data_IF_954921625837
#
_entry.id   IF_954921625837
#
_cell.length_a   1.000
_cell.length_b   1.000
_cell.length_c   1.000
_cell.angle_alpha   90.00
_cell.angle_beta   90.00
_cell.angle_gamma   90.00
#
_symmetry.space_group_name_H-M   'P 1'
#
loop_
_entity.id
_entity.type
_entity.pdbx_description
1 polymer ?
#
# COMPACT_ATOMS: atom_id res chain seq x y z
N UNK A 1 -20.63 -23.97 -28.64
CA UNK A 1 -21.37 -22.87 -28.25
C UNK A 1 -20.66 -21.83 -27.52
N UNK A 2 -20.74 -20.56 -27.78
CA UNK A 2 -20.07 -19.71 -26.87
C UNK A 2 -20.23 -19.45 -25.61
N UNK A 3 -21.15 -20.43 -24.99
CA UNK A 3 -21.60 -20.39 -23.12
C UNK A 3 -20.05 -20.33 -22.74
N UNK A 4 -19.24 -21.64 -23.24
CA UNK A 4 -18.62 -21.97 -22.41
C UNK A 4 -16.92 -21.25 -22.28
N UNK A 5 -16.79 -20.44 -23.29
CA UNK A 5 -16.04 -19.18 -23.91
C UNK A 5 -16.61 -17.86 -22.28
N UNK A 6 -17.77 -18.09 -22.16
CA UNK A 6 -18.24 -16.96 -21.70
C UNK A 6 -18.56 -17.39 -20.03
N UNK A 7 -17.77 -18.31 -19.55
CA UNK A 7 -17.36 -19.21 -18.21
C UNK A 7 -16.31 -19.46 -17.58
N UNK A 8 -15.33 -19.56 -18.61
CA UNK A 8 -13.95 -19.02 -18.50
C UNK A 8 -13.35 -18.35 -17.80
N UNK A 9 -14.03 -16.76 -18.85
CA UNK A 9 -14.00 -14.95 -17.97
C UNK A 9 -14.61 -14.87 -16.94
N UNK A 10 -15.51 -15.97 -16.31
CA UNK A 10 -15.50 -15.76 -14.66
C UNK A 10 -14.45 -16.30 -13.46
N UNK A 11 -13.93 -17.18 -14.24
CA UNK A 11 -12.73 -17.45 -13.56
C UNK A 11 -11.41 -16.53 -12.87
N UNK A 12 -11.13 -15.79 -14.24
CA UNK A 12 -10.60 -14.35 -13.96
C UNK A 12 -10.99 -13.16 -12.97
N UNK A 13 -12.48 -12.75 -12.93
CA UNK A 13 -12.73 -12.06 -11.80
C UNK A 13 -12.51 -12.81 -10.32
N UNK A 14 -12.63 -13.82 -10.36
CA UNK A 14 -12.49 -14.78 -8.76
C UNK A 14 -10.89 -14.48 -8.55
N UNK A 15 -9.99 -15.03 -9.40
CA UNK A 15 -8.41 -14.94 -9.28
C UNK A 15 -8.08 -13.21 -8.87
N UNK A 16 -8.44 -12.25 -9.86
CA UNK A 16 -8.40 -10.88 -9.19
C UNK A 16 -9.13 -10.56 -8.03
N UNK A 17 -9.99 -11.03 -7.69
CA UNK A 17 -10.86 -10.57 -6.30
C UNK A 17 -10.36 -11.15 -5.21
N UNK A 18 -9.74 -12.84 -5.45
CA UNK A 18 -8.75 -13.32 -3.85
C UNK A 18 -7.45 -12.60 -3.90
N UNK A 19 -6.91 -12.52 -4.94
CA UNK A 19 -5.70 -11.66 -4.95
C UNK A 19 -6.04 -10.23 -4.33
N UNK A 20 -6.74 -9.79 -4.95
CA UNK A 20 -7.34 -8.29 -4.55
C UNK A 20 -7.61 -8.05 -2.84
N UNK A 21 -8.48 -9.13 -2.31
CA UNK A 21 -8.49 -9.32 -1.02
C UNK A 21 -7.60 -9.19 0.10
N UNK A 22 -6.51 -10.25 -0.43
CA UNK A 22 -5.72 -9.78 0.35
C UNK A 22 -4.24 -8.94 0.31
N UNK A 23 -4.48 -8.35 -1.01
CA UNK A 23 -3.13 -7.19 -1.33
C UNK A 23 -3.47 -5.78 -1.08
N UNK A 24 -5.14 -6.04 -0.53
CA UNK A 24 -5.53 -4.43 -0.74
C UNK A 24 -5.44 -4.01 1.21
N UNK A 25 -5.70 -4.47 2.16
CA UNK A 25 -5.39 -4.92 3.43
C UNK A 25 -3.41 -3.94 3.64
N UNK A 26 -3.31 -5.02 3.24
CA UNK A 26 -1.52 -4.66 2.88
C UNK A 26 -1.00 -3.51 2.73
N UNK A 27 -1.22 -3.31 1.32
CA UNK A 27 -1.12 -1.64 0.82
C UNK A 27 -1.86 -0.45 1.41
N UNK A 28 -2.57 -0.97 2.12
CA UNK A 28 -3.30 0.07 2.90
C UNK A 28 -2.84 0.18 4.08
N UNK A 29 -2.31 -0.77 4.89
CA UNK A 29 -1.61 -0.91 5.81
C UNK A 29 -0.26 -0.28 6.22
N UNK A 30 0.75 -0.59 4.66
CA UNK A 30 2.00 -0.11 4.35
C UNK A 30 1.62 1.52 4.13
N UNK A 31 0.66 1.78 3.49
CA UNK A 31 0.86 3.78 2.84
C UNK A 31 0.29 3.96 4.26
N UNK A 32 -0.45 3.71 4.91
CA UNK A 32 -0.31 4.34 6.36
C UNK A 32 0.63 4.51 7.29
N UNK A 33 1.20 3.35 7.27
CA UNK A 33 2.63 2.71 8.27
C UNK A 33 3.73 4.16 7.29
N UNK A 34 3.74 3.98 6.60
CA UNK A 34 4.82 5.30 5.56
C UNK A 34 4.52 6.69 6.06
N UNK A 35 3.86 7.17 5.84
CA UNK A 35 2.63 8.37 5.63
C UNK A 35 3.24 8.66 7.18
N UNK A 36 2.59 8.31 8.03
CA UNK A 36 3.12 8.30 9.58
C UNK A 36 4.60 8.60 9.85
N UNK A 37 5.28 7.40 9.46
CA UNK A 37 6.51 7.48 9.76
C UNK A 37 7.61 8.77 8.91
N UNK A 38 7.23 9.26 7.81
CA UNK A 38 7.33 10.39 7.24
C UNK A 38 7.36 11.56 7.84
N UNK A 39 5.89 11.57 8.33
CA UNK A 39 5.69 13.00 9.14
C UNK A 39 6.27 13.36 10.82
N UNK A 40 6.43 11.84 11.33
CA UNK A 40 6.99 11.61 12.64
C UNK A 40 8.59 12.29 12.29
N UNK A 41 9.16 12.04 11.49
CA UNK A 41 10.45 12.41 10.88
C UNK A 41 10.54 13.92 10.65
N UNK A 42 9.16 14.42 9.76
CA UNK A 42 9.11 15.65 9.75
C UNK A 42 9.37 16.67 10.62
N UNK A 43 8.25 16.36 11.50
CA UNK A 43 8.10 16.85 12.34
C UNK A 43 9.20 16.76 13.79
N UNK A 44 9.89 15.54 13.61
CA UNK A 44 10.86 15.34 14.93
C UNK A 44 11.98 16.51 14.07
N UNK A 45 12.12 16.71 13.01
CA UNK A 45 13.22 17.55 12.36
C UNK A 45 13.16 19.00 12.77
N UNK A 46 12.20 19.55 13.18
CA UNK A 46 11.62 20.92 13.60
C UNK A 46 10.45 21.13 12.55
N UNK A 47 10.28 20.48 11.43
CA UNK A 47 9.53 20.62 9.97
C UNK A 47 8.45 21.30 10.75
N UNK A 48 7.01 22.10 9.28
CA UNK A 48 5.99 22.28 9.84
C UNK A 48 5.17 21.72 8.53
N UNK A 49 3.16 21.50 8.43
CA UNK A 49 3.13 21.69 7.69
C UNK A 49 3.85 22.46 6.17
N UNK A 50 3.51 23.65 6.82
CA UNK A 50 4.11 24.50 5.60
C UNK A 50 5.53 24.65 4.93
N UNK A 51 6.19 23.51 5.43
CA UNK A 51 7.54 23.71 5.00
C UNK A 51 7.73 21.74 4.86
N UNK A 52 6.36 21.48 4.34
CA UNK A 52 7.13 19.88 3.90
C UNK A 52 6.94 19.81 2.55
N UNK A 53 8.03 18.69 2.15
CA UNK A 53 8.47 19.10 0.71
C UNK A 53 8.76 17.56 0.40
N UNK A 54 7.20 17.04 -0.35
CA UNK A 54 7.12 15.36 -0.58
C UNK A 54 8.50 14.92 -1.83
N UNK A 55 9.28 15.62 -2.43
CA UNK A 55 10.10 15.05 -3.11
C UNK A 55 11.17 14.94 -2.68
N UNK A 56 11.18 15.70 -1.35
CA UNK A 56 12.74 15.50 0.26
C UNK A 56 12.44 13.94 0.27
N UNK A 57 11.30 13.69 1.02
CA UNK A 57 11.36 12.29 1.43
C UNK A 57 10.47 10.94 0.70
N UNK A 58 10.64 11.09 -0.71
CA UNK A 58 10.14 9.88 -1.71
C UNK A 58 10.89 9.19 -1.05
N UNK A 59 12.09 8.65 -1.10
CA UNK A 59 13.01 7.37 -0.48
C UNK A 59 12.89 7.02 0.66
N UNK A 60 12.93 7.97 1.68
CA UNK A 60 12.38 7.75 2.94
C UNK A 60 10.99 6.45 2.74
N UNK A 61 9.77 7.54 1.90
CA UNK A 61 8.53 6.95 1.89
C UNK A 61 8.43 5.26 1.58
N UNK A 62 9.45 5.48 0.36
CA UNK A 62 9.45 3.99 -0.09
C UNK A 62 10.07 3.36 0.39
N UNK A 63 11.12 3.10 1.43
CA UNK A 63 11.78 2.24 2.45
C UNK A 63 10.54 1.87 3.71
N UNK A 64 10.07 2.58 4.22
CA UNK A 64 9.18 2.64 4.84
C UNK A 64 8.12 1.77 4.61
N UNK A 65 7.20 2.48 3.56
CA UNK A 65 5.97 1.03 2.77
C UNK A 65 6.50 -0.17 2.40
N UNK A 66 8.21 -0.31 2.14
CA UNK A 66 8.37 -1.74 2.22
C UNK A 66 8.10 -2.17 3.63
N UNK A 67 8.72 -1.52 4.41
CA UNK A 67 9.21 -1.77 6.03
C UNK A 67 7.03 -2.27 6.71
N UNK A 68 6.56 -1.34 5.58
CA UNK A 68 4.51 -1.30 6.01
C UNK A 68 4.25 -2.30 5.72
N UNK A 69 4.49 -2.76 4.28
CA UNK A 69 4.29 -4.34 3.73
C UNK A 69 4.33 -5.85 4.45
N UNK A 70 5.26 -5.44 5.29
CA UNK A 70 5.92 -6.53 5.90
C UNK A 70 5.07 -6.05 7.38
N UNK A 71 4.86 -5.31 7.75
CA UNK A 71 4.42 -4.96 9.44
C UNK A 71 3.03 -5.44 9.12
N UNK A 72 2.61 -5.11 7.83
CA UNK A 72 0.82 -5.36 7.91
C UNK A 72 0.39 -6.82 7.32
N UNK A 73 1.74 -7.26 6.36
CA UNK A 73 1.49 -8.62 6.42
C UNK A 73 1.12 -9.71 7.63
N UNK A 74 2.22 -9.37 8.43
CA UNK A 74 2.53 -10.18 10.10
C UNK A 74 1.50 -9.97 10.78
N UNK A 75 0.64 -8.48 10.51
CA UNK A 75 -0.59 -8.19 11.73
C UNK A 75 -1.57 -9.81 11.52
N UNK A 76 -1.46 -10.25 10.63
CA UNK A 76 -2.64 -11.80 9.88
C UNK A 76 -3.16 -12.20 10.80
#
# INVERSE_FOLDING_TARGET
SIPLAASLTKFVPAAGMTLGVVSMPIVAGATTYAIAKVFVQHFASGGTFLSFDPEMVKDYYAQMFKEGQKVAAEMK
#
